data_IF_632443313130
#
_entry.id   IF_632443313130
#
_cell.length_a   1.000
_cell.length_b   1.000
_cell.length_c   1.000
_cell.angle_alpha   90.00
_cell.angle_beta   90.00
_cell.angle_gamma   90.00
#
_symmetry.space_group_name_H-M   'P 1'
#
loop_
_entity.id
_entity.type
_entity.pdbx_description
1 polymer ?
#
# COMPACT_ATOMS: atom_id res chain seq x y z
N UNK A 1 13.08 7.58 16.36
CA UNK A 1 12.33 6.64 17.01
C UNK A 1 12.58 5.92 18.82
N UNK A 2 12.45 6.43 19.82
CA UNK A 2 12.25 5.78 21.06
C UNK A 2 12.03 4.77 21.42
N UNK A 3 12.21 4.10 22.34
CA UNK A 3 11.78 2.54 22.76
C UNK A 3 10.19 2.79 23.14
N UNK A 4 9.69 3.95 23.38
CA UNK A 4 8.12 4.69 23.99
C UNK A 4 7.19 4.82 23.50
N UNK A 5 8.31 4.89 21.82
CA UNK A 5 6.90 5.58 20.59
C UNK A 5 6.81 3.82 19.94
N UNK A 6 7.75 2.90 20.06
CA UNK A 6 7.60 1.93 19.71
C UNK A 6 6.72 0.69 19.80
N UNK A 7 6.55 0.96 21.50
CA UNK A 7 5.71 0.42 22.34
C UNK A 7 4.30 0.88 22.36
N UNK A 8 4.24 2.38 22.53
CA UNK A 8 2.95 2.94 21.73
C UNK A 8 2.42 2.53 20.25
N UNK A 9 3.55 2.61 19.40
CA UNK A 9 3.04 2.01 17.56
C UNK A 9 2.35 0.91 18.22
N UNK A 10 2.79 -0.12 18.96
CA UNK A 10 2.35 -1.46 18.71
C UNK A 10 0.82 -1.13 19.45
N UNK A 11 0.41 -0.59 20.43
CA UNK A 11 -1.06 -0.59 20.85
C UNK A 11 -1.80 0.26 20.04
N UNK A 12 -1.51 0.65 19.11
CA UNK A 12 -1.92 1.27 18.16
C UNK A 12 -2.21 0.83 16.67
N UNK A 13 -1.44 -0.21 16.20
CA UNK A 13 -0.87 -0.83 14.90
C UNK A 13 -2.22 -1.75 14.93
N UNK A 14 -2.98 -1.11 13.59
CA UNK A 14 -3.98 -2.59 12.88
C UNK A 14 -3.23 -3.06 12.11
N UNK A 15 -3.21 -4.33 11.53
CA UNK A 15 -2.96 -4.90 10.88
C UNK A 15 -3.92 -5.04 9.45
N UNK A 16 -3.53 -5.42 8.39
CA UNK A 16 -4.11 -5.20 7.12
C UNK A 16 -3.79 -6.28 6.50
N UNK A 17 -4.24 -7.26 6.01
CA UNK A 17 -3.43 -8.94 5.75
C UNK A 17 -4.04 -8.49 4.00
N UNK A 18 -3.72 -10.09 3.98
CA UNK A 18 -3.13 -10.02 1.87
C UNK A 18 -4.40 -9.91 1.92
N UNK A 19 -4.95 -8.79 0.59
CA UNK A 19 -6.58 -9.17 0.17
C UNK A 19 -7.36 -8.57 0.65
N UNK A 20 -6.73 -7.44 1.82
CA UNK A 20 -7.31 -6.44 2.46
C UNK A 20 -7.27 -4.84 2.58
N UNK A 21 -7.74 -4.11 2.89
CA UNK A 21 -7.84 -2.72 3.01
C UNK A 21 -8.27 -2.64 4.62
N UNK A 22 -7.73 -1.39 5.27
CA UNK A 22 -8.32 -0.66 6.29
C UNK A 22 -8.03 0.36 5.93
N UNK A 23 -8.70 1.44 6.88
CA UNK A 23 -8.34 3.53 6.99
C UNK A 23 -8.98 3.27 8.83
N UNK A 24 -8.50 4.35 9.05
CA UNK A 24 -8.44 5.09 10.22
C UNK A 24 -8.05 6.61 10.31
N UNK A 25 -8.10 6.95 11.54
CA UNK A 25 -7.57 8.60 11.48
C UNK A 25 -6.81 8.71 12.66
N UNK A 26 -5.90 9.54 12.65
CA UNK A 26 -4.47 10.01 13.29
C UNK A 26 -5.13 9.63 15.21
N UNK A 27 -4.08 9.00 15.77
CA UNK A 27 -3.06 8.63 15.82
C UNK A 27 -2.25 7.00 15.42
N UNK A 28 -3.64 6.66 15.03
CA UNK A 28 -3.21 5.66 14.19
C UNK A 28 -2.20 5.12 13.34
N UNK A 29 -1.83 3.72 13.45
CA UNK A 29 -0.52 3.11 12.53
C UNK A 29 -1.15 2.04 11.74
N UNK A 30 -1.31 1.77 10.05
CA UNK A 30 -1.38 0.79 9.80
C UNK A 30 -0.34 -0.22 9.15
N UNK A 31 -0.21 -1.69 9.48
CA UNK A 31 0.63 -2.43 9.02
C UNK A 31 0.11 -3.14 8.19
N UNK A 32 1.20 -4.02 7.20
CA UNK A 32 1.39 -5.01 6.55
C UNK A 32 2.65 -5.65 6.41
N UNK A 33 2.35 -6.59 5.36
CA UNK A 33 3.34 -7.25 4.90
C UNK A 33 3.95 -7.27 3.37
N UNK A 34 4.61 -7.02 2.77
CA UNK A 34 4.47 -7.46 1.14
C UNK A 34 5.42 -7.76 0.40
N UNK A 35 5.71 -9.06 -0.48
CA UNK A 35 6.59 -9.23 -1.17
C UNK A 35 6.24 -8.53 -2.32
N UNK A 36 6.07 -9.35 -3.58
CA UNK A 36 5.34 -9.61 -4.99
C UNK A 36 3.99 -8.68 -4.92
N UNK A 37 3.19 -8.54 -3.95
CA UNK A 37 2.27 -7.42 -3.89
C UNK A 37 2.65 -6.52 -3.62
N UNK A 38 1.58 -5.04 -3.69
CA UNK A 38 1.76 -3.87 -3.60
C UNK A 38 0.84 -3.69 -2.36
N UNK A 39 1.62 -2.81 -0.96
CA UNK A 39 0.52 -2.05 -0.63
C UNK A 39 0.62 -0.58 -0.64
N UNK A 40 -0.82 -0.03 -1.45
CA UNK A 40 -1.07 1.51 -1.41
C UNK A 40 -1.94 2.51 -0.37
N UNK A 41 -1.10 3.04 0.13
CA UNK A 41 -1.43 4.34 1.50
C UNK A 41 -1.80 5.28 0.26
N UNK A 42 -2.81 5.93 0.89
CA UNK A 42 -3.90 6.56 0.77
C UNK A 42 -3.94 7.91 1.50
N UNK A 43 -3.49 9.07 1.71
CA UNK A 43 -3.46 9.97 2.92
C UNK A 43 -4.41 11.31 2.49
N UNK A 44 -4.59 11.87 3.31
CA UNK A 44 -5.12 13.26 3.83
C UNK A 44 -4.56 13.86 4.48
N UNK A 45 -3.84 14.97 4.11
CA UNK A 45 -3.06 15.80 5.14
C UNK A 45 -3.79 16.87 5.89
N UNK A 46 -5.06 16.96 5.16
CA UNK A 46 -5.93 17.75 6.19
C UNK A 46 -6.16 17.17 7.78
N UNK A 47 -6.75 16.13 8.00
CA UNK A 47 -6.96 15.74 9.22
C UNK A 47 -6.54 13.95 9.76
N UNK A 48 -5.29 13.81 9.11
CA UNK A 48 -4.82 12.98 8.85
C UNK A 48 -5.49 11.23 8.97
N UNK A 49 -6.84 11.79 7.95
CA UNK A 49 -7.22 10.51 7.34
C UNK A 49 -6.56 9.69 6.97
N UNK A 50 -6.00 8.48 6.77
CA UNK A 50 -5.69 7.51 5.77
C UNK A 50 -6.46 6.16 5.51
N UNK A 51 -5.98 5.47 4.25
CA UNK A 51 -6.64 3.98 3.75
C UNK A 51 -4.98 3.64 3.27
N UNK A 52 -4.69 2.04 4.02
CA UNK A 52 -3.61 1.62 3.24
C UNK A 52 -4.70 -0.20 3.07
N UNK A 53 -4.07 -0.13 1.57
CA UNK A 53 -4.77 -1.70 1.07
C UNK A 53 -3.33 -3.04 0.82
N UNK A 54 -3.70 -4.16 1.09
CA UNK A 54 -2.68 -4.75 0.08
C UNK A 54 -3.31 -5.36 -0.96
N UNK A 55 -2.88 -5.44 -2.26
CA UNK A 55 -3.26 -5.51 -3.26
C UNK A 55 -2.37 -7.12 -3.96
N UNK A 56 -2.72 -8.32 -4.11
CA UNK A 56 -2.11 -8.98 -4.71
C UNK A 56 -2.09 -9.17 -5.93
N UNK A 57 -2.91 -8.66 -6.87
CA UNK A 57 -3.16 -9.13 -8.33
C UNK A 57 -3.58 -7.74 -9.22
N UNK A 58 -3.02 -7.45 -10.35
CA UNK A 58 -3.46 -6.58 -11.45
C UNK A 58 -5.23 -6.28 -11.47
N UNK A 59 -5.41 -7.09 -11.93
CA UNK A 59 -6.89 -7.07 -12.34
C UNK A 59 -7.61 -8.40 -12.02
N UNK A 60 -9.22 -7.85 -11.75
CA UNK A 60 -10.05 -9.67 -11.94
C UNK A 60 -10.41 -9.47 -13.04
N UNK A 61 -9.76 -10.99 -13.70
CA UNK A 61 -10.45 -11.82 -14.69
C UNK A 61 -11.81 -11.57 -15.54
N UNK A 62 -12.64 -11.71 -14.57
CA UNK A 62 -14.03 -11.25 -14.54
C UNK A 62 -14.76 -10.10 -14.55
N UNK A 63 -14.46 -9.16 -13.70
CA UNK A 63 -14.40 -7.66 -13.00
C UNK A 63 -15.91 -7.69 -12.88
N UNK A 64 -15.93 -9.38 -11.89
CA UNK A 64 -16.94 -9.49 -10.73
C UNK A 64 -16.47 -9.51 -9.68
N UNK A 65 -14.96 -9.44 -9.74
CA UNK A 65 -14.54 -10.18 -8.09
C UNK A 65 -14.56 -8.94 -7.56
N UNK A 66 -15.22 -8.51 -6.74
CA UNK A 66 -15.75 -7.45 -5.41
C UNK A 66 -14.36 -7.67 -4.32
N UNK A 67 -13.32 -7.70 -4.29
CA UNK A 67 -12.38 -8.43 -3.43
C UNK A 67 -11.21 -7.21 -3.63
N UNK A 68 -10.77 -6.74 -2.46
CA UNK A 68 -9.10 -6.50 -2.33
C UNK A 68 -8.04 -6.97 -2.53
N UNK A 69 -8.09 -7.86 -3.20
CA UNK A 69 -6.85 -8.40 -3.38
C UNK A 69 -6.60 -7.77 -4.83
N UNK A 70 -7.54 -7.11 -5.60
CA UNK A 70 -7.14 -6.84 -7.33
C UNK A 70 -7.11 -5.04 -6.73
N UNK A 71 -6.39 -4.77 -7.68
CA UNK A 71 -5.64 -3.23 -7.56
C UNK A 71 -6.71 -2.46 -7.80
N UNK A 72 -7.48 -3.16 -9.20
CA UNK A 72 -8.69 -2.61 -9.85
C UNK A 72 -9.60 -1.96 -8.40
N UNK A 73 -9.98 -2.67 -8.14
CA UNK A 73 -11.28 -2.91 -7.35
C UNK A 73 -10.66 -2.29 -5.91
N UNK A 74 -9.89 -2.49 -5.55
CA UNK A 74 -9.04 -2.22 -3.98
C UNK A 74 -9.12 -0.88 -4.06
N UNK A 75 -8.73 0.06 -5.31
CA UNK A 75 -8.65 1.27 -5.42
C UNK A 75 -9.58 2.07 -6.03
N UNK A 76 -10.34 1.93 -6.42
CA UNK A 76 -11.82 1.88 -6.72
C UNK A 76 -12.54 2.25 -5.66
N UNK A 77 -12.81 1.04 -4.35
CA UNK A 77 -12.72 1.24 -3.26
C UNK A 77 -12.66 2.37 -2.29
N UNK A 78 -11.23 2.66 -2.12
CA UNK A 78 -10.72 3.51 -1.61
C UNK A 78 -10.94 5.00 -2.29
N UNK A 79 -10.91 5.19 -3.25
CA UNK A 79 -11.78 6.74 -4.00
C UNK A 79 -13.20 6.55 -3.96
N UNK A 80 -13.85 5.85 -3.54
CA UNK A 80 -15.26 5.78 -3.32
C UNK A 80 -15.21 6.27 -1.84
N UNK A 81 -14.48 5.68 -0.83
CA UNK A 81 -14.58 5.97 0.12
C UNK A 81 -14.44 7.44 0.37
N UNK A 82 -12.59 7.73 0.23
CA UNK A 82 -12.73 9.21 0.08
C UNK A 82 -13.70 10.53 -0.26
N UNK A 83 -14.53 9.64 -1.44
CA UNK A 83 -15.69 11.07 -2.24
C UNK A 83 -16.67 10.94 -1.30
N UNK A 84 -16.89 9.71 -0.41
CA UNK A 84 -18.15 9.76 0.14
C UNK A 84 -17.86 10.37 1.28
N UNK A 85 -16.82 10.55 1.84
CA UNK A 85 -15.91 11.52 3.09
C UNK A 85 -16.15 13.17 2.79
N UNK A 86 -16.06 13.17 1.42
CA UNK A 86 -15.67 14.86 0.73
C UNK A 86 -14.57 15.04 0.38
N UNK A 87 -13.79 14.64 0.69
CA UNK A 87 -12.39 14.79 0.17
C UNK A 87 -12.29 14.75 -1.37
N UNK A 88 -11.39 16.18 -1.79
CA UNK A 88 -11.18 16.21 -3.25
C UNK A 88 -10.15 15.06 -3.61
N UNK A 89 -9.79 14.61 -4.34
CA UNK A 89 -8.64 13.76 -5.20
C UNK A 89 -7.80 14.39 -5.04
N UNK A 90 -7.43 16.01 -5.57
CA UNK A 90 -6.28 16.72 -5.63
C UNK A 90 -5.90 16.80 -4.58
N UNK A 91 -6.25 16.78 -3.25
CA UNK A 91 -5.34 16.86 -1.84
C UNK A 91 -5.43 15.97 -1.43
N UNK A 92 -5.17 14.25 -1.97
CA UNK A 92 -4.86 13.18 -1.77
C UNK A 92 -3.39 12.92 -2.11
N UNK A 93 -2.84 12.26 -1.44
CA UNK A 93 -1.06 11.56 -1.76
C UNK A 93 -1.32 9.85 -1.66
N UNK A 94 -0.67 9.41 -2.47
CA UNK A 94 -0.38 8.29 -2.41
C UNK A 94 1.31 7.94 -2.14
N UNK A 95 1.43 6.44 -1.72
CA UNK A 95 2.38 6.11 -1.51
C UNK A 95 2.00 4.55 -1.52
N UNK A 96 3.59 3.91 -2.44
CA UNK A 96 3.52 2.76 -2.53
C UNK A 96 4.74 1.72 -2.37
N UNK A 97 4.33 0.48 -1.96
CA UNK A 97 5.45 -0.37 -1.44
C UNK A 97 5.44 -1.51 -2.16
N UNK A 98 6.18 -2.27 -2.24
CA UNK A 98 5.73 -3.91 -2.43
C UNK A 98 6.72 -4.41 -4.22
N UNK A 99 5.84 -4.73 -4.85
CA UNK A 99 6.26 -5.46 -5.93
C UNK A 99 7.55 -6.16 -6.20
N UNK A 100 8.12 -6.35 -5.27
CA UNK A 100 9.53 -7.42 -5.11
C UNK A 100 9.31 -8.84 -6.03
N UNK A 101 10.10 -9.15 -7.09
CA UNK A 101 10.26 -10.07 -7.95
C UNK A 101 10.92 -10.95 -7.05
N UNK A 102 10.40 -11.72 -6.08
CA UNK A 102 11.03 -13.13 -5.30
C UNK A 102 11.02 -14.20 -5.82
N UNK A 103 12.50 -14.20 -6.05
CA UNK A 103 12.73 -15.43 -6.97
C UNK A 103 12.45 -17.03 -5.56
N UNK A 104 11.74 -17.90 -6.79
CA UNK A 104 11.93 -19.21 -6.34
C UNK A 104 12.99 -20.08 -7.30
N UNK A 105 13.66 -21.04 -6.65
CA UNK A 105 14.68 -21.16 -7.20
C UNK A 105 14.29 -22.37 -8.75
N UNK A 106 13.61 -21.97 -9.46
CA UNK A 106 13.11 -22.60 -10.73
C UNK A 106 13.60 -21.57 -11.79
N UNK A 107 14.81 -21.64 -12.68
CA UNK A 107 15.00 -20.62 -13.80
C UNK A 107 14.38 -20.66 -15.44
N UNK A 108 13.34 -21.56 -14.94
CA UNK A 108 13.33 -21.75 -15.86
C UNK A 108 11.33 -21.88 -16.56
N UNK A 109 10.61 -20.63 -15.78
CA UNK A 109 9.17 -20.57 -15.76
C UNK A 109 9.06 -19.46 -16.64
N UNK A 110 8.36 -19.10 -17.52
CA UNK A 110 7.91 -17.78 -18.35
C UNK A 110 7.18 -17.21 -17.15
N UNK A 111 6.96 -16.92 -16.09
CA UNK A 111 6.12 -16.56 -15.09
C UNK A 111 5.68 -14.84 -15.19
N UNK A 112 5.14 -14.59 -15.63
CA UNK A 112 4.84 -12.80 -15.81
C UNK A 112 5.48 -12.25 -14.12
N UNK A 113 5.73 -11.39 -14.73
CA UNK A 113 6.35 -10.66 -13.47
C UNK A 113 5.38 -10.05 -12.68
N UNK A 114 4.12 -10.57 -11.64
CA UNK A 114 3.03 -10.35 -11.13
C UNK A 114 3.30 -9.01 -10.45
N UNK A 115 4.75 -9.01 -9.42
CA UNK A 115 4.99 -7.58 -8.56
C UNK A 115 5.41 -6.40 -9.74
N UNK A 116 5.97 -6.13 -11.11
CA UNK A 116 5.71 -5.41 -11.69
C UNK A 116 4.57 -4.89 -12.11
N UNK A 117 3.54 -5.78 -12.66
CA UNK A 117 2.43 -5.80 -13.07
C UNK A 117 1.35 -4.89 -12.42
N UNK A 118 1.46 -5.23 -10.75
CA UNK A 118 0.89 -4.83 -9.74
C UNK A 118 1.36 -3.53 -9.53
N UNK A 119 2.33 -2.81 -9.69
CA UNK A 119 2.98 -1.74 -9.51
C UNK A 119 2.70 -1.21 -10.63
N UNK A 120 2.50 -1.02 -11.78
CA UNK A 120 2.07 0.02 -12.68
C UNK A 120 0.22 -0.09 -13.44
N UNK A 121 -0.34 -1.38 -12.79
CA UNK A 121 -1.37 -0.94 -12.61
C UNK A 121 -1.90 0.33 -11.79
N UNK A 122 -1.26 -0.12 -10.64
CA UNK A 122 -1.30 1.31 -9.41
C UNK A 122 -1.44 2.51 -9.93
N UNK A 123 0.15 2.65 -10.61
CA UNK A 123 0.57 4.10 -10.94
C UNK A 123 -0.73 4.85 -11.78
N UNK A 124 -1.25 3.36 -12.47
CA UNK A 124 -2.09 3.54 -13.89
C UNK A 124 -3.17 4.40 -13.14
N UNK A 125 -3.95 3.90 -12.56
CA UNK A 125 -4.68 3.83 -11.45
C UNK A 125 -4.95 5.15 -10.51
N UNK A 126 -3.96 5.22 -10.28
CA UNK A 126 -3.66 6.57 -9.31
C UNK A 126 -3.74 7.81 -9.98
N UNK A 127 -2.75 7.71 -11.06
CA UNK A 127 -3.04 9.04 -12.31
C UNK A 127 -3.94 8.87 -12.67
N UNK A 128 -4.97 8.42 -13.00
CA UNK A 128 -6.60 8.49 -13.58
C UNK A 128 -7.22 8.74 -12.84
N UNK A 129 -7.05 9.13 -11.76
CA UNK A 129 -8.01 9.14 -10.76
C UNK A 129 -7.65 10.99 -9.55
N UNK A 130 -6.54 10.86 -10.41
CA UNK A 130 -5.48 12.66 -10.28
C UNK A 130 -4.78 12.29 -9.05
N UNK A 131 -4.88 11.20 -8.30
CA UNK A 131 -4.16 11.20 -6.46
C UNK A 131 -2.22 11.22 -7.22
N UNK A 132 -1.86 12.24 -6.47
CA UNK A 132 -0.29 12.50 -6.93
C UNK A 132 0.48 10.89 -5.91
N UNK A 133 1.51 10.67 -6.80
CA UNK A 133 1.93 9.33 -5.72
C UNK A 133 3.66 10.50 -4.99
N UNK A 134 3.60 10.79 -4.11
CA UNK A 134 4.36 10.98 -3.33
C UNK A 134 5.78 10.59 -3.29
N UNK A 135 5.55 8.90 -3.18
CA UNK A 135 6.87 8.26 -2.76
C UNK A 135 6.65 6.82 -3.13
N UNK A 136 7.80 5.91 -3.55
CA UNK A 136 7.97 4.69 -3.93
C UNK A 136 8.70 3.97 -3.66
N UNK A 137 8.59 3.11 -2.80
CA UNK A 137 9.46 1.82 -2.65
C UNK A 137 8.97 -0.13 -3.31
N UNK A 138 9.53 0.38 -4.42
CA UNK A 138 8.87 -0.43 -5.31
C UNK A 138 9.92 -1.38 -6.35
N UNK A 139 9.06 -2.83 -6.77
CA UNK A 139 10.46 -3.57 -7.62
C UNK A 139 11.51 -4.40 -6.69
N UNK A 140 12.44 -4.63 -6.76
CA UNK A 140 13.46 -5.63 -6.43
C UNK A 140 13.37 -6.79 -5.82
N UNK A 141 13.61 -7.33 -5.18
CA UNK A 141 14.25 -8.91 -5.22
C UNK A 141 13.74 -9.42 -3.52
N UNK A 142 13.21 -8.23 -2.72
CA UNK A 142 13.56 -8.53 -0.76
C UNK A 142 11.82 -8.01 -0.58
N UNK A 143 11.26 -8.89 0.05
CA UNK A 143 9.90 -8.38 0.98
C UNK A 143 10.38 -7.13 2.17
N UNK A 144 8.75 -6.72 2.64
CA UNK A 144 9.51 -5.45 3.18
C UNK A 144 7.68 -5.42 4.03
N UNK A 145 8.35 -4.87 5.48
CA UNK A 145 7.12 -4.60 6.10
C UNK A 145 6.91 -3.19 6.49
N UNK A 146 5.98 -2.27 6.26
CA UNK A 146 5.55 -1.68 6.04
C UNK A 146 4.59 -0.99 7.40
N UNK A 147 4.95 0.15 7.79
CA UNK A 147 3.90 0.58 8.93
C UNK A 147 3.79 2.36 8.26
N UNK A 148 2.90 2.23 8.36
CA UNK A 148 1.91 3.69 7.72
C UNK A 148 1.34 4.57 9.13
N UNK A 149 2.09 5.72 8.69
CA UNK A 149 2.22 6.40 10.47
C UNK A 149 0.58 7.66 10.10
N UNK A 150 -0.53 7.25 10.52
CA UNK A 150 -1.54 8.37 10.14
C UNK A 150 -1.45 9.76 11.11
N UNK A 151 -0.11 9.80 12.23
CA UNK A 151 -0.15 11.24 12.35
C UNK A 151 0.29 12.16 11.03
N UNK A 152 1.24 11.59 10.64
CA UNK A 152 2.34 12.44 9.22
C UNK A 152 1.93 12.15 8.13
N UNK A 153 1.48 10.95 7.56
CA UNK A 153 1.42 10.23 6.59
C UNK A 153 2.53 9.64 5.96
N UNK A 154 3.69 9.60 6.95
CA UNK A 154 4.61 8.66 6.77
C UNK A 154 4.51 7.04 6.78
N UNK A 155 5.64 6.62 5.49
CA UNK A 155 5.52 5.39 5.60
C UNK A 155 7.36 4.72 6.33
N UNK A 156 7.35 4.47 7.01
CA UNK A 156 8.55 3.81 7.78
C UNK A 156 8.45 2.28 6.99
N UNK A 157 9.28 1.98 6.33
CA UNK A 157 9.23 0.59 5.46
C UNK A 157 10.73 -0.11 5.72
N UNK A 158 10.76 -1.90 6.44
CA UNK A 158 11.62 -2.58 6.93
C UNK A 158 12.10 -3.69 5.55
N UNK A 159 13.26 -3.52 5.04
CA UNK A 159 13.52 -4.49 4.14
C UNK A 159 13.73 -5.65 4.44
N UNK A 160 13.57 -6.82 4.12
CA UNK A 160 14.31 -8.07 4.69
C UNK A 160 15.58 -8.36 4.19
N UNK A 161 16.21 -7.41 3.70
CA UNK A 161 17.98 -7.33 3.00
C UNK A 161 18.50 -6.65 4.19
N UNK A 162 17.35 -5.99 5.46
CA UNK A 162 17.75 -5.19 6.76
C UNK A 162 17.70 -3.47 6.40
N UNK A 163 17.82 -2.42 5.24
CA UNK A 163 17.42 -1.97 5.00
C UNK A 163 16.46 -1.17 5.30
N UNK A 164 16.39 0.21 5.82
CA UNK A 164 15.18 0.76 6.42
C UNK A 164 15.26 1.82 5.99
N UNK A 165 14.30 2.48 5.27
CA UNK A 165 13.82 3.84 4.49
C UNK A 165 12.60 4.62 5.15
N UNK A 166 12.50 5.80 5.59
CA UNK A 166 10.74 6.70 5.45
C UNK A 166 10.84 7.36 4.30
N UNK A 167 9.49 7.10 3.61
CA UNK A 167 9.03 7.68 2.83
C UNK A 167 7.91 8.86 3.14
#
# INVERSE_FOLDING_TARGET
MDKNDIENAYSNTIYVSIGDAKYDYSPKVLKTIVGSCVAIAIYSEVDGFGWLSHIMLPKAINHKSNNFKYADYAISKGIELFKIKGYKMSNLTAKLVGGAKIYFASQDSIIPDIGKENVLICRKLLMENNIKIKAESVLGSFGRTVFFNLKDGSLFVKCFDGTQIVL
#
